data_IF_228658670396
#
_entry.id   IF_228658670396
#
_cell.length_a   1.000
_cell.length_b   1.000
_cell.length_c   1.000
_cell.angle_alpha   90.00
_cell.angle_beta   90.00
_cell.angle_gamma   90.00
#
_symmetry.space_group_name_H-M   'P 1'
#
loop_
_entity.id
_entity.type
_entity.pdbx_description
1 polymer ?
#
# COMPACT_ATOMS: atom_id res chain seq x y z
N UNK A 1 -52.96 -14.68 58.88
CA UNK A 1 -51.73 -13.87 58.89
C UNK A 1 -51.22 -13.52 60.54
N UNK A 2 -49.72 -13.46 60.23
CA UNK A 2 -49.01 -13.61 61.20
C UNK A 2 -48.37 -15.31 61.68
N UNK A 3 -47.33 -15.74 61.48
CA UNK A 3 -46.61 -15.74 62.65
C UNK A 3 -44.78 -16.40 61.90
N UNK A 4 -44.04 -15.40 62.00
CA UNK A 4 -43.36 -15.40 63.13
C UNK A 4 -41.77 -15.85 62.53
N UNK A 5 -40.68 -15.40 62.79
CA UNK A 5 -39.51 -16.14 62.43
C UNK A 5 -38.53 -17.31 64.27
N UNK A 6 -38.47 -17.79 63.99
CA UNK A 6 -36.44 -17.97 64.33
C UNK A 6 -36.40 -19.45 63.81
N UNK A 7 -34.76 -19.60 63.95
CA UNK A 7 -33.89 -20.47 64.13
C UNK A 7 -32.44 -20.40 63.79
N UNK A 8 -31.95 -20.61 64.88
CA UNK A 8 -30.23 -20.32 64.99
C UNK A 8 -29.35 -21.13 63.88
N UNK A 9 -28.42 -20.82 63.69
CA UNK A 9 -26.91 -21.21 63.31
C UNK A 9 -26.98 -22.79 63.34
N UNK A 10 -25.95 -23.23 62.62
CA UNK A 10 -24.81 -23.98 63.31
C UNK A 10 -23.73 -24.51 62.03
N UNK A 11 -22.58 -23.95 61.73
CA UNK A 11 -21.58 -24.16 60.72
C UNK A 11 -21.41 -25.39 61.35
N UNK A 12 -21.24 -25.97 59.79
CA UNK A 12 -20.50 -27.25 59.85
C UNK A 12 -19.52 -27.09 58.32
N UNK A 13 -17.82 -27.51 59.20
CA UNK A 13 -16.96 -27.41 57.97
C UNK A 13 -17.22 -29.04 56.73
N UNK A 14 -17.14 -28.84 55.84
CA UNK A 14 -16.18 -29.63 54.80
C UNK A 14 -16.57 -29.56 53.28
N UNK A 15 -15.84 -29.06 52.62
CA UNK A 15 -14.94 -29.91 51.22
C UNK A 15 -14.46 -28.50 50.11
N UNK A 16 -13.44 -29.10 49.86
CA UNK A 16 -12.96 -28.46 49.01
C UNK A 16 -13.23 -28.60 48.26
N UNK A 17 -13.38 -27.47 47.05
CA UNK A 17 -13.60 -27.63 45.31
C UNK A 17 -12.60 -26.29 44.81
N UNK A 18 -11.86 -27.23 44.01
CA UNK A 18 -11.09 -27.04 43.41
C UNK A 18 -11.42 -25.76 42.32
N UNK A 19 -11.27 -24.47 42.35
CA UNK A 19 -11.77 -23.66 41.04
C UNK A 19 -10.65 -23.70 40.05
N UNK A 20 -10.93 -24.57 38.95
CA UNK A 20 -9.68 -24.55 37.87
C UNK A 20 -10.41 -23.02 37.12
N UNK A 21 -9.59 -21.99 37.11
CA UNK A 21 -9.28 -20.75 36.33
C UNK A 21 -8.80 -21.07 34.98
N UNK A 22 -9.85 -21.35 34.00
CA UNK A 22 -9.44 -21.53 32.61
C UNK A 22 -9.31 -20.21 32.37
N UNK A 23 -7.79 -19.88 32.67
CA UNK A 23 -7.36 -17.93 31.49
C UNK A 23 -7.01 -18.71 30.36
N UNK A 24 -8.42 -18.25 29.46
CA UNK A 24 -8.16 -18.11 28.17
C UNK A 24 -7.75 -16.62 27.69
N UNK A 25 -6.02 -17.47 27.29
CA UNK A 25 -5.19 -16.45 26.61
C UNK A 25 -5.78 -16.01 25.48
N UNK A 26 -6.46 -14.76 25.04
CA UNK A 26 -6.42 -14.59 23.87
C UNK A 26 -5.09 -14.53 22.99
N UNK A 27 -4.78 -14.86 22.42
CA UNK A 27 -3.52 -15.07 21.43
C UNK A 27 -4.04 -13.99 20.92
N UNK A 28 -3.46 -12.95 20.65
CA UNK A 28 -3.90 -12.44 18.84
C UNK A 28 -3.74 -13.07 17.96
N UNK A 29 -3.93 -13.20 17.04
CA UNK A 29 -3.95 -13.35 15.75
C UNK A 29 -3.01 -12.27 14.82
N UNK A 30 -2.01 -12.68 15.16
CA UNK A 30 -1.06 -11.81 14.14
C UNK A 30 -1.32 -12.96 12.67
N UNK A 31 -2.33 -12.03 11.87
CA UNK A 31 -2.51 -12.53 10.80
C UNK A 31 -1.31 -13.30 9.58
N UNK A 32 -0.98 -14.18 9.24
CA UNK A 32 0.50 -14.47 8.87
C UNK A 32 0.37 -13.90 7.51
N UNK A 33 -0.29 -13.00 6.58
CA UNK A 33 -0.23 -12.05 5.94
C UNK A 33 0.67 -10.82 5.84
N UNK A 34 1.04 -10.60 7.20
CA UNK A 34 1.96 -9.82 7.24
C UNK A 34 2.91 -10.08 7.48
N UNK A 35 3.74 -10.96 7.44
CA UNK A 35 4.86 -11.43 7.73
C UNK A 35 5.88 -11.71 6.44
N UNK A 36 5.19 -11.88 5.23
CA UNK A 36 5.62 -12.14 4.00
C UNK A 36 6.00 -10.06 2.78
N UNK A 37 5.69 -9.43 3.51
CA UNK A 37 5.43 -7.80 2.75
C UNK A 37 7.04 -7.13 2.97
N UNK A 38 7.46 -6.94 1.71
CA UNK A 38 8.99 -6.29 1.95
C UNK A 38 8.53 -4.63 1.65
N UNK A 39 9.58 -3.88 2.35
CA UNK A 39 10.01 -2.56 2.19
C UNK A 39 11.25 -2.42 1.89
N UNK A 40 11.57 -1.21 0.98
CA UNK A 40 13.27 -0.84 1.10
C UNK A 40 13.84 -0.66 1.84
N UNK A 41 15.32 -1.05 2.04
CA UNK A 41 16.55 -0.14 3.23
C UNK A 41 16.02 1.15 3.20
N UNK A 42 16.47 1.85 4.63
CA UNK A 42 16.26 2.95 4.66
C UNK A 42 17.12 3.65 3.92
N UNK A 43 18.64 3.64 3.85
CA UNK A 43 19.38 3.64 3.22
C UNK A 43 19.44 3.61 1.09
N UNK A 44 17.65 3.07 1.21
CA UNK A 44 18.22 2.90 -0.42
C UNK A 44 18.93 1.45 -1.47
N UNK A 45 20.01 1.24 -0.41
CA UNK A 45 20.75 0.43 -1.10
C UNK A 45 20.19 -1.03 -1.48
N UNK A 46 18.70 -1.63 -0.86
CA UNK A 46 18.34 -2.41 -0.66
C UNK A 46 17.10 -2.26 -1.35
N UNK A 47 16.59 -2.62 -2.19
CA UNK A 47 15.18 -2.48 -2.70
C UNK A 47 14.38 -3.75 -2.63
N UNK A 48 12.87 -3.68 -2.62
CA UNK A 48 12.18 -4.79 -2.13
C UNK A 48 11.18 -5.20 -3.89
N UNK A 49 11.80 -6.62 -3.90
CA UNK A 49 11.75 -7.00 -4.99
C UNK A 49 13.00 -7.15 -6.36
N UNK A 50 13.26 -7.70 -7.43
CA UNK A 50 12.13 -7.34 -8.11
C UNK A 50 11.42 -8.61 -8.00
N UNK A 51 9.88 -8.56 -7.79
CA UNK A 51 8.85 -9.75 -7.81
C UNK A 51 8.13 -10.13 -9.51
N UNK A 52 8.13 -11.39 -9.46
CA UNK A 52 7.64 -11.56 -10.40
C UNK A 52 5.64 -11.68 -10.62
N UNK A 53 5.58 -10.70 -11.87
CA UNK A 53 3.65 -10.90 -11.27
C UNK A 53 3.14 -11.51 -12.66
N UNK A 54 2.30 -13.26 -12.99
CA UNK A 54 2.17 -14.02 -13.57
C UNK A 54 0.87 -12.80 -14.22
N UNK A 55 -0.11 -12.15 -13.95
CA UNK A 55 -0.88 -11.81 -14.87
C UNK A 55 -1.00 -10.53 -15.81
N UNK A 56 0.45 -10.13 -15.59
CA UNK A 56 1.31 -9.02 -16.30
C UNK A 56 2.57 -9.60 -17.30
N UNK A 57 2.95 -10.73 -16.17
CA UNK A 57 4.34 -11.43 -16.98
C UNK A 57 5.68 -10.10 -17.06
N UNK A 58 5.24 -9.90 -15.88
CA UNK A 58 6.12 -8.04 -15.29
C UNK A 58 6.87 -8.39 -14.27
N UNK A 59 7.80 -7.79 -14.05
CA UNK A 59 8.67 -7.62 -12.86
C UNK A 59 8.64 -6.50 -12.07
N UNK A 60 7.62 -6.68 -10.51
CA UNK A 60 8.25 -4.96 -9.77
C UNK A 60 8.92 -4.94 -8.83
N UNK A 61 9.34 -4.00 -8.76
CA UNK A 61 10.38 -3.51 -7.71
C UNK A 61 10.07 -2.44 -6.97
N UNK A 62 9.79 -2.49 -5.56
CA UNK A 62 9.78 -1.07 -4.99
C UNK A 62 11.14 -0.59 -4.57
N UNK A 63 11.23 0.62 -4.77
CA UNK A 63 12.82 1.52 -4.24
C UNK A 63 12.79 2.89 -3.81
N UNK A 64 13.81 2.70 -3.15
CA UNK A 64 13.76 4.16 -2.80
C UNK A 64 14.67 4.92 -3.20
N UNK A 65 14.03 6.55 -3.66
CA UNK A 65 14.78 7.37 -4.06
C UNK A 65 16.37 7.67 -3.10
N UNK A 66 17.18 7.67 -3.21
CA UNK A 66 18.56 8.03 -2.76
C UNK A 66 18.66 9.47 -2.95
N UNK A 67 18.90 10.36 -2.24
CA UNK A 67 18.73 11.91 -2.66
C UNK A 67 20.52 12.06 -3.36
N UNK A 68 19.54 12.38 -4.80
CA UNK A 68 20.73 12.69 -5.77
C UNK A 68 20.34 14.48 -6.04
N UNK A 69 21.64 15.07 -5.63
CA UNK A 69 21.02 16.83 -5.33
C UNK A 69 20.12 16.78 -7.14
N UNK A 70 19.57 17.63 -7.25
CA UNK A 70 18.74 18.11 -8.27
C UNK A 70 17.51 17.03 -8.94
N UNK A 71 17.51 15.60 -8.44
CA UNK A 71 16.44 14.72 -8.78
C UNK A 71 15.30 14.65 -7.31
N UNK A 72 14.83 15.92 -7.02
CA UNK A 72 13.98 16.01 -5.99
C UNK A 72 13.08 14.60 -6.30
N UNK A 73 12.86 14.58 -4.75
CA UNK A 73 11.64 13.10 -4.27
C UNK A 73 10.11 13.44 -5.82
N UNK A 74 10.31 14.19 -6.58
CA UNK A 74 9.06 14.02 -7.20
C UNK A 74 8.91 13.27 -7.91
N UNK A 75 7.26 12.81 -8.71
CA UNK A 75 7.29 12.45 -9.64
C UNK A 75 8.10 12.03 -10.94
N UNK A 76 8.65 12.87 -11.53
CA UNK A 76 9.49 13.18 -12.64
C UNK A 76 10.79 12.52 -12.31
N UNK A 77 11.32 12.79 -11.19
CA UNK A 77 12.72 12.28 -10.69
C UNK A 77 12.44 10.98 -10.39
N UNK A 78 11.21 10.16 -10.18
CA UNK A 78 10.66 8.81 -9.56
C UNK A 78 10.61 8.20 -11.22
N UNK A 79 10.14 8.70 -12.54
CA UNK A 79 10.42 8.42 -13.79
C UNK A 79 11.25 8.45 -14.18
N UNK A 80 12.28 9.11 -14.40
CA UNK A 80 13.40 9.42 -15.06
C UNK A 80 14.58 8.28 -14.47
N UNK A 81 14.19 7.86 -12.77
CA UNK A 81 15.00 6.90 -12.49
C UNK A 81 14.70 5.32 -12.71
N UNK A 82 12.96 5.42 -12.65
CA UNK A 82 12.27 3.93 -13.47
C UNK A 82 13.22 3.51 -14.34
N UNK A 83 13.21 4.88 -15.41
CA UNK A 83 13.56 4.37 -17.06
C UNK A 83 14.88 4.33 -17.24
N UNK A 84 16.02 4.59 -15.85
CA UNK A 84 17.42 3.97 -15.81
C UNK A 84 17.38 2.71 -15.65
N UNK A 85 16.72 1.85 -15.34
CA UNK A 85 17.13 0.95 -14.56
C UNK A 85 16.51 -0.27 -15.69
N UNK A 86 17.45 -1.46 -15.73
CA UNK A 86 17.24 -2.67 -16.83
C UNK A 86 17.51 -3.73 -16.06
N UNK A 87 16.45 -4.34 -15.98
CA UNK A 87 16.69 -6.24 -15.58
C UNK A 87 16.06 -7.39 -16.85
N UNK A 88 16.58 -8.44 -16.45
CA UNK A 88 16.88 -8.70 -17.60
C UNK A 88 16.54 -8.82 -18.84
N UNK A 89 17.20 -7.51 -19.29
CA UNK A 89 17.23 -6.96 -20.14
C UNK A 89 16.11 -6.07 -20.93
N UNK A 90 15.29 -5.81 -19.99
CA UNK A 90 14.01 -4.94 -20.06
C UNK A 90 14.15 -3.79 -19.09
N UNK A 91 13.85 -2.48 -20.24
CA UNK A 91 13.54 -1.24 -19.79
C UNK A 91 12.57 -1.44 -18.64
N UNK A 92 12.64 -0.28 -17.85
CA UNK A 92 11.58 -0.44 -16.33
C UNK A 92 11.19 1.06 -16.46
N UNK A 93 9.71 1.06 -15.90
CA UNK A 93 9.10 2.17 -15.78
C UNK A 93 8.33 2.34 -14.60
N UNK A 94 7.98 3.70 -14.61
CA UNK A 94 6.83 3.63 -13.30
C UNK A 94 5.74 2.60 -13.22
N UNK A 95 4.93 2.04 -12.47
CA UNK A 95 4.35 0.76 -12.23
C UNK A 95 2.70 0.78 -13.05
N UNK A 96 2.55 0.33 -13.68
CA UNK A 96 1.18 0.38 -14.81
C UNK A 96 0.10 -0.58 -13.23
N UNK A 97 -0.89 0.20 -13.41
CA UNK A 97 -1.71 -0.83 -12.52
C UNK A 97 -3.12 -0.57 -12.92
N UNK A 98 -3.15 -1.84 -13.98
CA UNK A 98 -4.46 -1.46 -15.06
C UNK A 98 -5.66 -2.65 -14.58
N UNK A 99 -5.47 -3.53 -13.70
CA UNK A 99 -6.31 -4.72 -13.27
C UNK A 99 -6.51 -4.95 -11.41
N UNK A 100 -6.97 -5.96 -11.18
CA UNK A 100 -7.26 -6.53 -9.34
C UNK A 100 -6.54 -7.30 -9.10
N UNK A 101 -5.75 -8.21 -10.16
CA UNK A 101 -4.82 -8.77 -9.86
C UNK A 101 -3.40 -8.29 -9.66
N UNK A 102 -3.20 -6.97 -10.41
CA UNK A 102 -2.10 -6.35 -10.15
C UNK A 102 -2.02 -5.74 -8.76
N UNK A 103 -2.78 -4.96 -8.58
CA UNK A 103 -3.13 -4.21 -7.47
C UNK A 103 -3.35 -5.68 -6.04
N UNK A 104 -3.54 -6.46 -6.35
CA UNK A 104 -3.57 -7.60 -4.92
C UNK A 104 -2.29 -7.80 -4.76
N UNK A 105 -1.61 -8.21 -6.24
CA UNK A 105 0.18 -8.68 -6.19
C UNK A 105 0.38 -7.71 -5.66
N UNK A 106 0.64 -6.32 -5.74
CA UNK A 106 1.70 -5.05 -5.28
C UNK A 106 0.94 -5.04 -3.73
N UNK A 107 -0.21 -5.32 -2.91
CA UNK A 107 -1.05 -5.15 -2.04
C UNK A 107 -0.09 -6.17 -1.16
N UNK A 108 0.19 -7.51 -1.20
CA UNK A 108 0.76 -8.52 -0.76
C UNK A 108 2.28 -8.56 -0.85
N UNK A 109 3.19 -7.97 -1.86
CA UNK A 109 4.30 -8.15 -1.79
C UNK A 109 4.91 -6.90 -1.30
N UNK A 110 3.96 -5.82 -1.54
CA UNK A 110 5.15 -4.35 -0.68
C UNK A 110 4.25 -3.98 0.27
N UNK A 111 5.34 -3.53 1.26
CA UNK A 111 4.98 -2.76 2.38
C UNK A 111 5.73 -1.25 2.41
N UNK A 112 5.27 -0.19 2.61
CA UNK A 112 5.09 1.39 2.57
C UNK A 112 4.31 2.70 2.52
N UNK A 113 5.01 3.30 3.14
CA UNK A 113 3.78 4.65 3.10
C UNK A 113 3.60 5.06 1.42
N UNK A 114 4.19 6.32 1.52
CA UNK A 114 3.37 6.85 -0.05
C UNK A 114 4.43 6.27 -1.04
N UNK A 115 4.53 6.17 -2.23
CA UNK A 115 4.83 5.67 -3.36
C UNK A 115 4.56 6.60 -4.92
N UNK A 116 5.28 6.48 -5.51
CA UNK A 116 5.43 6.69 -6.99
C UNK A 116 4.45 5.91 -7.90
N UNK A 117 3.40 5.79 -8.65
CA UNK A 117 3.46 5.14 -9.63
C UNK A 117 3.14 5.89 -10.64
N UNK A 118 2.60 4.93 -12.36
CA UNK A 118 2.93 5.63 -13.36
C UNK A 118 1.71 6.45 -14.08
N UNK A 119 0.80 6.73 -13.02
CA UNK A 119 -0.46 7.20 -13.36
C UNK A 119 -0.12 8.67 -13.40
N UNK A 120 -0.78 9.57 -14.10
CA UNK A 120 -1.31 10.86 -14.19
C UNK A 120 -2.30 11.37 -14.86
N UNK A 121 -2.69 12.25 -13.97
CA UNK A 121 -4.21 12.88 -14.14
C UNK A 121 -3.63 14.32 -15.13
N UNK A 122 -4.09 14.34 -16.84
CA UNK A 122 -3.77 15.70 -17.39
C UNK A 122 -5.24 16.79 -16.87
N UNK A 123 -5.07 17.87 -16.69
CA UNK A 123 -5.21 18.96 -16.34
C UNK A 123 -6.32 19.27 -17.46
N UNK A 124 -5.44 19.62 -18.86
CA UNK A 124 -6.74 20.23 -19.86
C UNK A 124 -7.49 19.53 -20.59
N UNK A 125 -6.68 18.06 -20.74
CA UNK A 125 -8.18 16.90 -21.40
C UNK A 125 -8.60 16.07 -20.59
N UNK A 126 -8.54 16.69 -18.93
CA UNK A 126 -9.54 16.03 -17.96
C UNK A 126 -9.25 14.22 -17.98
N UNK A 127 -8.05 13.87 -18.79
CA UNK A 127 -7.53 12.41 -19.00
C UNK A 127 -6.84 11.66 -18.10
N UNK A 128 -7.16 9.90 -17.49
CA UNK A 128 -5.56 9.45 -16.66
C UNK A 128 -4.80 9.10 -18.20
N UNK A 129 -3.31 9.44 -17.76
CA UNK A 129 -2.70 8.10 -18.47
C UNK A 129 -1.90 7.64 -17.93
N UNK A 130 -1.15 6.37 -18.55
CA UNK A 130 -0.29 5.37 -17.72
C UNK A 130 0.93 6.28 -18.55
N UNK A 131 2.35 5.99 -17.50
CA UNK A 131 3.49 6.33 -18.48
C UNK A 131 4.24 5.54 -20.06
N UNK A 132 3.15 4.62 -19.83
CA UNK A 132 3.03 3.93 -21.39
C UNK A 132 2.20 4.32 -22.32
N UNK A 133 1.32 5.52 -21.74
CA UNK A 133 0.83 6.22 -23.27
C UNK A 133 -0.57 5.85 -23.19
N UNK A 134 -0.77 4.60 -22.63
CA UNK A 134 -2.21 3.97 -22.26
C UNK A 134 -3.27 4.80 -21.78
N UNK A 135 -4.67 4.75 -21.83
CA UNK A 135 -5.52 5.32 -21.27
C UNK A 135 -6.53 4.60 -20.12
N UNK A 136 -5.73 5.50 -18.74
CA UNK A 136 -6.28 4.43 -17.58
C UNK A 136 -8.04 5.01 -17.27
N UNK A 137 -8.49 5.80 -18.04
CA UNK A 137 -10.31 5.59 -18.23
C UNK A 137 -10.54 4.44 -18.80
N UNK A 138 -10.07 3.88 -19.38
CA UNK A 138 -10.51 2.73 -20.12
C UNK A 138 -9.85 1.19 -19.60
N UNK A 139 -9.69 1.40 -17.94
CA UNK A 139 -8.71 -0.01 -17.48
C UNK A 139 -10.30 -0.91 -16.85
N UNK A 140 -11.36 -0.13 -16.58
CA UNK A 140 -12.08 -1.20 -15.71
C UNK A 140 -11.85 -1.31 -14.49
N UNK A 141 -10.98 -1.01 -13.97
CA UNK A 141 -10.26 -1.06 -12.57
C UNK A 141 -9.76 0.45 -12.00
N UNK A 142 -9.84 1.05 -11.33
CA UNK A 142 -9.37 1.97 -10.43
C UNK A 142 -9.62 1.72 -8.55
N UNK A 143 -8.54 2.33 -8.00
CA UNK A 143 -8.22 1.98 -6.55
C UNK A 143 -8.18 2.61 -5.58
N UNK A 144 -8.63 4.44 -6.58
CA UNK A 144 -8.94 5.79 -5.79
C UNK A 144 -9.34 6.06 -4.34
N UNK A 145 -9.11 6.76 -3.19
CA UNK A 145 -9.16 7.00 -1.78
C UNK A 145 -10.21 8.11 -2.42
N UNK A 146 -11.34 7.91 -1.09
CA UNK A 146 -12.64 8.87 -1.04
C UNK A 146 -11.61 10.21 -1.19
N UNK A 147 -11.22 10.22 -0.45
CA UNK A 147 -10.10 11.95 -0.89
C UNK A 147 -9.38 11.45 -2.43
N UNK A 148 -9.64 12.02 -3.16
CA UNK A 148 -8.78 11.56 -4.57
C UNK A 148 -7.33 12.58 -4.61
N UNK A 149 -7.42 13.82 -4.19
CA UNK A 149 -6.06 14.64 -4.31
C UNK A 149 -6.00 14.75 -2.63
N UNK A 150 -4.22 14.89 -2.50
CA UNK A 150 -3.72 15.05 -1.19
C UNK A 150 -3.02 16.42 -1.15
N UNK A 151 -3.39 17.50 -1.82
CA UNK A 151 -2.20 18.73 -1.48
C UNK A 151 -3.56 20.05 -1.71
N UNK A 152 -4.80 19.99 -1.56
CA UNK A 152 -5.76 21.03 -1.75
C UNK A 152 -5.49 21.67 -3.22
N UNK A 153 -4.38 21.18 -4.17
CA UNK A 153 -4.49 22.02 -5.43
C UNK A 153 -5.30 21.32 -6.38
N UNK A 154 -5.86 22.05 -6.97
CA UNK A 154 -6.60 22.04 -7.91
C UNK A 154 -5.72 22.17 -9.22
N UNK A 155 -6.54 21.80 -10.53
CA UNK A 155 -6.37 21.46 -11.70
C UNK A 155 -5.32 23.33 -12.69
N UNK A 156 -6.17 23.98 -11.99
CA UNK A 156 -6.11 25.61 -12.99
C UNK A 156 -4.76 25.93 -13.00
N UNK A 157 -3.72 25.57 -12.51
CA UNK A 157 -2.40 25.65 -12.01
C UNK A 157 -0.84 24.99 -12.49
N UNK A 158 -1.63 23.62 -13.30
CA UNK A 158 -0.32 22.74 -13.76
C UNK A 158 -1.11 21.81 -14.86
N UNK A 159 -0.21 21.49 -15.27
CA UNK A 159 -0.58 20.51 -16.74
C UNK A 159 -0.95 18.87 -16.43
N UNK A 160 -0.45 18.57 -15.22
CA UNK A 160 -0.70 17.55 -14.71
C UNK A 160 -0.66 17.10 -13.30
N UNK A 161 -1.67 16.08 -12.85
CA UNK A 161 -1.18 15.60 -11.06
C UNK A 161 -0.87 14.34 -11.35
N UNK A 162 0.64 14.05 -11.00
CA UNK A 162 1.08 12.75 -10.78
C UNK A 162 0.20 11.96 -9.71
N UNK A 163 0.44 10.65 -9.80
CA UNK A 163 -0.35 9.62 -8.75
C UNK A 163 0.62 9.07 -8.11
N UNK A 164 0.14 8.64 -7.03
CA UNK A 164 0.79 7.63 -5.80
C UNK A 164 0.07 6.77 -4.86
N UNK A 165 0.17 6.13 -4.93
CA UNK A 165 -0.29 4.73 -3.50
C UNK A 165 -0.15 5.52 -2.51
N UNK A 166 -1.14 5.23 -1.04
CA UNK A 166 -1.38 5.55 0.32
C UNK A 166 -1.82 4.13 0.70
N UNK A 167 -1.28 4.42 1.77
CA UNK A 167 -2.18 3.48 3.22
C UNK A 167 -3.21 4.14 3.52
N UNK A 168 -4.81 4.07 3.48
CA UNK A 168 -6.18 4.60 4.45
C UNK A 168 -5.95 4.17 5.48
N UNK A 169 -6.37 5.27 6.10
CA UNK A 169 -5.62 5.13 7.86
C UNK A 169 -6.70 4.59 8.77
N UNK A 170 -8.16 4.32 8.25
CA UNK A 170 -8.92 3.38 8.91
C UNK A 170 -8.38 1.97 8.62
N UNK A 171 -8.89 1.40 7.05
CA UNK A 171 -9.08 0.38 5.99
C UNK A 171 -7.74 0.14 6.54
N UNK A 172 -6.58 0.08 6.37
CA UNK A 172 -5.33 0.41 6.12
C UNK A 172 -5.04 -0.57 4.28
N UNK A 173 -6.07 0.04 3.75
CA UNK A 173 -5.98 -0.13 2.29
C UNK A 173 -5.01 0.53 1.28
N UNK A 174 -4.72 0.15 0.75
CA UNK A 174 -3.84 0.78 -0.21
C UNK A 174 -4.59 1.24 -1.72
N UNK A 175 -4.78 2.39 -1.71
CA UNK A 175 -5.29 3.48 -2.56
C UNK A 175 -4.43 4.68 -3.11
N UNK A 176 -4.71 4.70 -4.29
CA UNK A 176 -4.73 6.10 -5.05
C UNK A 176 -5.14 7.14 -4.70
N UNK A 177 -4.04 8.32 -4.96
CA UNK A 177 -4.18 9.61 -4.78
C UNK A 177 -3.39 10.44 -5.46
N UNK A 178 -3.91 11.66 -6.26
CA UNK A 178 -3.36 12.51 -7.35
C UNK A 178 -2.59 13.69 -5.55
N UNK A 179 -1.71 14.29 -6.59
CA UNK A 179 -0.76 15.34 -5.71
C UNK A 179 -0.45 16.21 -6.52
N UNK A 180 0.08 17.00 -6.36
CA UNK A 180 0.75 18.15 -7.12
C UNK A 180 2.22 17.73 -7.74
N UNK A 181 2.63 18.41 -8.72
CA UNK A 181 3.99 18.08 -9.35
C UNK A 181 5.06 18.59 -8.55
N UNK A 182 4.89 19.16 -7.66
CA UNK A 182 6.06 19.52 -6.84
C UNK A 182 6.10 18.57 -5.42
N UNK A 183 5.13 17.97 -5.29
CA UNK A 183 5.03 16.97 -4.16
C UNK A 183 6.41 16.13 -4.00
N UNK A 184 6.69 15.69 -3.08
CA UNK A 184 7.90 14.87 -3.02
C UNK A 184 7.68 13.31 -1.87
N UNK A 185 8.35 12.35 -2.68
CA UNK A 185 7.91 10.95 -2.05
C UNK A 185 9.16 10.60 -2.19
N UNK A 186 10.23 9.80 -1.27
CA UNK A 186 11.33 9.57 -1.56
C UNK A 186 11.23 7.78 -2.23
N UNK A 187 9.89 7.39 -2.17
CA UNK A 187 9.53 6.06 -2.80
C UNK A 187 8.72 5.65 -4.16
N UNK A 188 9.07 4.68 -5.02
CA UNK A 188 8.46 5.04 -6.39
C UNK A 188 8.36 3.01 -6.68
N UNK A 189 7.33 2.78 -7.40
CA UNK A 189 7.39 1.50 -8.09
C UNK A 189 7.44 1.57 -9.68
N UNK A 190 8.46 0.57 -9.85
CA UNK A 190 9.03 0.15 -10.81
C UNK A 190 8.39 -0.99 -11.42
N UNK A 191 8.41 -1.05 -12.33
CA UNK A 191 7.33 -2.35 -13.59
C UNK A 191 8.80 -2.62 -15.03
N UNK A 192 9.06 -3.88 -14.85
CA UNK A 192 9.85 -4.06 -16.19
C UNK A 192 8.73 -5.50 -16.49
N UNK A 193 8.42 -4.96 -17.90
CA UNK A 193 7.48 -5.86 -18.65
C UNK A 193 7.82 -6.62 -19.49
N UNK A 194 8.76 -8.13 -18.62
CA UNK A 194 9.79 -9.00 -19.41
C UNK A 194 9.14 -9.79 -20.56
N UNK A 195 7.51 -10.03 -19.96
CA UNK A 195 6.83 -10.93 -21.21
C UNK A 195 6.97 -11.80 -20.18
N UNK A 196 7.80 -12.07 -19.50
CA UNK A 196 8.21 -13.83 -18.50
C UNK A 196 9.34 -14.35 -17.43
N UNK A 197 9.12 -14.75 -17.08
CA UNK A 197 9.79 -15.40 -15.79
C UNK A 197 10.72 -15.41 -15.93
#
# INVERSE_FOLDING_TARGET
MNNYENFGVKMNKKTILTSIFILTAMLPSLSLAEVGRKAPSADGLISAGPYYNPATKSYFELRRMQDVPGKQTRWFGAKDLAEKLVFKGTQGHLATVKNLETHQFIMRNFKAGNYWIGLQYFCSSQSLKWVDGTDAGQSGFSAWDTQWSNTDIRCANMNYMPVHYTTHTATKALRWRASGPNKGYVLYLVEYPTGKE
#
